data_IF_536649361954
#
_entry.id   IF_536649361954
#
_cell.length_a   1.000
_cell.length_b   1.000
_cell.length_c   1.000
_cell.angle_alpha   90.00
_cell.angle_beta   90.00
_cell.angle_gamma   90.00
#
_symmetry.space_group_name_H-M   'P 1'
#
loop_
_entity.id
_entity.type
_entity.pdbx_description
1 polymer ?
#
# COMPACT_ATOMS: atom_id res chain seq x y z
N UNK A 1 -22.24 -29.86 -20.38
CA UNK A 1 -22.06 -30.77 -19.17
C UNK A 1 -21.87 -30.50 -17.89
N UNK A 2 -22.61 -30.90 -16.98
CA UNK A 2 -22.01 -30.20 -15.20
C UNK A 2 -20.99 -30.98 -15.03
N UNK A 3 -19.92 -29.76 -14.98
CA UNK A 3 -18.54 -30.13 -14.44
C UNK A 3 -18.37 -29.78 -12.91
N UNK A 4 -17.75 -30.22 -11.74
CA UNK A 4 -17.10 -30.16 -10.69
C UNK A 4 -16.18 -29.05 -10.42
N UNK A 5 -16.34 -27.99 -9.85
CA UNK A 5 -14.75 -27.16 -9.94
C UNK A 5 -14.85 -27.31 -8.32
N UNK A 6 -13.12 -27.85 -7.90
CA UNK A 6 -12.24 -28.04 -7.17
C UNK A 6 -10.84 -27.31 -6.73
N UNK A 7 -10.71 -27.03 -5.63
CA UNK A 7 -9.85 -26.34 -4.99
C UNK A 7 -8.61 -26.96 -5.70
N UNK A 8 -7.72 -26.57 -6.59
CA UNK A 8 -6.93 -27.40 -6.88
C UNK A 8 -5.57 -27.52 -6.10
N UNK A 9 -3.94 -28.06 -6.18
CA UNK A 9 -3.63 -28.94 -5.48
C UNK A 9 -2.74 -27.10 -5.14
N UNK A 10 -3.18 -26.88 -4.18
CA UNK A 10 -2.55 -25.76 -3.10
C UNK A 10 -1.11 -25.98 -2.54
N UNK A 11 -0.11 -27.06 -2.34
CA UNK A 11 0.93 -27.49 -1.82
C UNK A 11 0.29 -27.92 -0.42
N UNK A 12 1.43 -27.93 0.58
CA UNK A 12 1.10 -29.14 1.78
C UNK A 12 0.17 -27.88 2.81
N UNK A 13 -0.49 -26.90 2.48
CA UNK A 13 -1.94 -26.40 3.34
C UNK A 13 -2.72 -27.12 3.20
N UNK A 14 -3.34 -27.34 4.36
CA UNK A 14 -4.81 -28.51 4.83
C UNK A 14 -5.69 -27.33 6.16
N UNK A 15 -6.46 -26.88 5.46
CA UNK A 15 -7.89 -25.80 6.02
C UNK A 15 -7.69 -24.82 5.99
N UNK A 16 -7.56 -23.92 5.16
CA UNK A 16 -7.34 -22.71 4.16
C UNK A 16 -8.35 -21.72 4.05
N UNK A 17 -8.13 -20.58 4.61
CA UNK A 17 -9.68 -19.90 5.11
C UNK A 17 -10.00 -19.09 3.47
N UNK A 18 -11.38 -19.19 3.09
CA UNK A 18 -11.41 -18.22 2.06
C UNK A 18 -11.66 -16.53 2.33
N UNK A 19 -11.02 -15.70 1.93
CA UNK A 19 -11.55 -14.47 2.19
C UNK A 19 -12.08 -14.03 1.49
N UNK A 20 -11.84 -14.09 -0.38
CA UNK A 20 -13.07 -13.90 -1.35
C UNK A 20 -13.38 -14.52 -2.17
N UNK A 21 -14.75 -14.21 -2.54
CA UNK A 21 -15.62 -15.04 -3.25
C UNK A 21 -15.58 -14.13 -5.12
N UNK A 22 -15.03 -14.18 -5.85
CA UNK A 22 -15.17 -13.76 -7.03
C UNK A 22 -16.11 -13.54 -7.93
N UNK A 23 -16.58 -14.20 -7.61
CA UNK A 23 -18.00 -15.20 -8.60
C UNK A 23 -19.48 -15.55 -8.14
N UNK A 24 -20.53 -15.17 -8.61
CA UNK A 24 -21.71 -15.38 -8.76
C UNK A 24 -22.36 -16.21 -9.57
N UNK A 25 -23.53 -16.69 -8.73
CA UNK A 25 -24.17 -17.50 -9.63
C UNK A 25 -25.02 -16.86 -10.47
N UNK A 26 -24.70 -17.65 -11.89
CA UNK A 26 -25.44 -17.36 -13.13
C UNK A 26 -24.16 -16.51 -14.20
N UNK A 27 -22.55 -15.98 -12.89
CA UNK A 27 -21.69 -15.99 -13.81
C UNK A 27 -21.16 -16.78 -15.00
N UNK A 28 -20.73 -15.89 -15.99
CA UNK A 28 -19.99 -16.70 -17.36
C UNK A 28 -18.82 -16.58 -16.55
N UNK A 29 -17.43 -17.83 -16.81
CA UNK A 29 -16.17 -17.72 -16.39
C UNK A 29 -14.98 -18.58 -17.32
N UNK A 30 -14.41 -17.87 -17.97
CA UNK A 30 -13.16 -18.79 -18.70
C UNK A 30 -12.43 -19.45 -18.22
N UNK A 31 -11.79 -20.67 -18.71
CA UNK A 31 -10.93 -21.40 -17.82
C UNK A 31 -9.36 -20.53 -17.73
N UNK A 32 -8.84 -20.26 -16.42
CA UNK A 32 -8.13 -18.87 -16.03
C UNK A 32 -8.52 -17.83 -14.90
N UNK A 33 -9.58 -18.08 -15.47
CA UNK A 33 -10.14 -16.63 -14.47
C UNK A 33 -10.28 -16.96 -13.17
N UNK A 34 -10.21 -16.19 -11.72
CA UNK A 34 -9.68 -16.17 -10.28
C UNK A 34 -11.34 -16.16 -9.72
N UNK A 35 -11.41 -17.43 -9.16
CA UNK A 35 -12.75 -18.00 -8.37
C UNK A 35 -13.18 -17.71 -6.96
N UNK A 36 -12.05 -17.67 -6.28
CA UNK A 36 -12.02 -17.38 -4.61
C UNK A 36 -10.64 -17.54 -4.52
N UNK A 37 -9.95 -16.02 -3.33
CA UNK A 37 -9.19 -15.99 -2.48
C UNK A 37 -8.63 -16.51 -1.49
N UNK A 38 -7.65 -17.24 -1.35
CA UNK A 38 -7.77 -18.17 -0.09
C UNK A 38 -6.38 -17.38 0.48
N UNK A 39 -6.28 -17.61 2.31
CA UNK A 39 -5.41 -16.44 2.63
C UNK A 39 -4.87 -17.99 3.24
N UNK A 40 -3.25 -18.02 3.13
CA UNK A 40 -2.70 -18.61 4.34
C UNK A 40 -1.46 -17.54 4.81
N UNK A 41 -1.23 -18.73 5.94
CA UNK A 41 -0.23 -17.68 7.16
C UNK A 41 1.13 -17.08 6.49
N UNK A 42 1.20 -16.77 5.02
CA UNK A 42 2.53 -16.22 4.32
C UNK A 42 1.81 -15.33 2.89
N UNK A 43 0.29 -15.75 2.64
CA UNK A 43 0.43 -15.57 1.38
C UNK A 43 -1.28 -15.48 1.26
N UNK A 44 -1.64 -14.55 0.33
CA UNK A 44 -3.15 -14.95 -0.25
C UNK A 44 -2.89 -15.11 -1.66
N UNK A 45 -3.46 -16.60 -1.99
CA UNK A 45 -3.89 -17.01 -3.23
C UNK A 45 -4.93 -17.31 -4.08
N UNK A 46 -4.72 -16.50 -5.28
CA UNK A 46 -5.92 -17.00 -5.90
C UNK A 46 -6.04 -18.28 -7.07
N UNK A 47 -7.34 -18.68 -6.66
CA UNK A 47 -7.59 -20.17 -7.23
C UNK A 47 -8.47 -19.87 -8.78
N UNK A 48 -7.79 -20.64 -9.88
CA UNK A 48 -8.57 -20.28 -11.36
C UNK A 48 -9.39 -21.10 -11.35
N UNK A 49 -10.26 -21.14 -12.47
CA UNK A 49 -11.17 -22.10 -12.99
C UNK A 49 -10.38 -23.10 -13.98
N UNK A 50 -10.44 -24.10 -13.52
CA UNK A 50 -10.97 -25.43 -14.21
C UNK A 50 -11.34 -25.38 -15.63
N UNK A 51 -12.53 -24.63 -15.47
CA UNK A 51 -13.42 -25.02 -16.75
C UNK A 51 -14.18 -23.80 -17.01
N UNK A 52 -14.43 -23.39 -18.45
CA UNK A 52 -15.44 -22.56 -19.36
C UNK A 52 -16.60 -22.95 -18.83
N UNK A 53 -17.71 -21.85 -18.76
CA UNK A 53 -18.81 -22.38 -18.85
C UNK A 53 -19.69 -21.18 -17.61
N UNK A 54 -21.07 -21.72 -17.64
CA UNK A 54 -22.08 -20.93 -16.87
C UNK A 54 -22.29 -21.45 -15.26
N UNK A 55 -22.10 -20.59 -14.36
CA UNK A 55 -22.12 -21.02 -12.96
C UNK A 55 -23.46 -21.29 -12.42
N UNK A 56 -23.71 -22.32 -12.43
CA UNK A 56 -25.41 -23.08 -11.44
C UNK A 56 -25.40 -22.71 -10.57
N UNK A 57 -24.50 -23.18 -9.48
CA UNK A 57 -24.50 -23.19 -7.93
C UNK A 57 -23.21 -23.39 -7.33
N UNK A 58 -23.39 -22.14 -6.37
CA UNK A 58 -21.87 -21.92 -5.12
C UNK A 58 -22.37 -22.71 -4.14
N UNK A 59 -21.18 -23.33 -3.30
CA UNK A 59 -21.19 -23.99 -2.06
C UNK A 59 -20.51 -23.30 -1.77
N UNK A 60 -19.82 -22.34 -1.47
CA UNK A 60 -18.63 -21.77 -0.74
C UNK A 60 -19.13 -20.34 -0.08
N UNK A 61 -18.60 -20.12 1.06
CA UNK A 61 -18.91 -18.95 1.43
C UNK A 61 -17.74 -18.08 2.12
N UNK A 62 -17.54 -16.93 2.17
CA UNK A 62 -16.31 -16.37 2.98
C UNK A 62 -16.39 -16.85 4.33
N UNK A 63 -15.00 -16.87 4.66
CA UNK A 63 -14.88 -17.54 5.69
C UNK A 63 -14.53 -18.99 6.16
N UNK A 64 -15.53 -19.51 4.74
CA UNK A 64 -15.18 -21.47 4.75
C UNK A 64 -13.78 -21.95 4.52
N UNK A 65 -13.64 -22.88 5.78
CA UNK A 65 -12.04 -23.29 5.49
C UNK A 65 -11.91 -24.54 4.82
N UNK A 66 -11.40 -25.09 3.61
CA UNK A 66 -11.28 -25.64 2.68
C UNK A 66 -9.43 -26.05 2.07
N UNK A 67 -9.80 -27.26 1.82
CA UNK A 67 -8.96 -27.99 1.37
C UNK A 67 -8.29 -28.48 -0.21
N UNK A 68 -7.39 -29.29 -0.68
CA UNK A 68 -7.50 -29.87 -1.81
C UNK A 68 -8.60 -30.38 -2.26
N UNK A 69 -9.12 -30.68 -3.06
CA UNK A 69 -10.30 -31.03 -3.56
C UNK A 69 -11.73 -30.55 -3.25
N UNK A 70 -11.55 -29.68 -2.25
CA UNK A 70 -12.82 -28.93 -2.03
C UNK A 70 -13.54 -28.90 -2.85
N UNK A 71 -15.20 -28.81 -3.14
CA UNK A 71 -15.82 -28.36 -4.19
C UNK A 71 -16.23 -27.10 -4.16
N UNK A 72 -16.02 -26.13 -4.83
CA UNK A 72 -16.29 -25.05 -5.08
C UNK A 72 -17.61 -24.45 -5.37
N UNK A 73 -18.08 -24.80 -6.89
CA UNK A 73 -18.89 -24.53 -7.60
C UNK A 73 -19.27 -25.91 -8.77
N UNK A 74 -20.60 -25.43 -9.23
CA UNK A 74 -20.90 -26.73 -10.45
C UNK A 74 -21.50 -25.68 -11.82
N UNK A 75 -20.78 -26.00 -12.71
CA UNK A 75 -20.42 -25.42 -13.94
C UNK A 75 -21.36 -26.15 -15.20
N UNK A 76 -21.98 -25.41 -15.87
CA UNK A 76 -22.25 -25.94 -17.55
C UNK A 76 -21.70 -25.19 -18.56
N UNK A 77 -20.76 -26.69 -18.81
CA UNK A 77 -20.59 -26.00 -20.41
C UNK A 77 -21.26 -26.20 -21.56
N UNK A 78 -21.53 -25.72 -22.55
CA UNK A 78 -22.01 -25.15 -23.59
C UNK A 78 -21.29 -24.94 -24.64
N UNK A 79 -20.49 -25.39 -25.95
CA UNK A 79 -20.24 -26.11 -26.94
C UNK A 79 -20.73 -25.41 -28.16
N UNK A 80 -20.24 -24.40 -28.93
CA UNK A 80 -20.61 -23.46 -30.15
C UNK A 80 -19.59 -22.54 -30.21
N UNK A 81 -18.67 -22.80 -31.40
CA UNK A 81 -18.01 -21.82 -32.40
C UNK A 81 -18.61 -20.71 -32.55
N UNK A 82 -18.39 -19.42 -33.05
CA UNK A 82 -17.91 -18.99 -34.32
C UNK A 82 -17.83 -17.37 -34.39
N UNK A 83 -16.39 -16.80 -34.83
CA UNK A 83 -16.21 -15.45 -35.32
C UNK A 83 -17.13 -14.45 -35.70
N UNK A 84 -16.79 -13.20 -35.59
CA UNK A 84 -16.52 -12.11 -36.89
C UNK A 84 -16.43 -10.49 -36.28
N UNK A 85 -15.30 -10.31 -36.61
CA UNK A 85 -14.81 -8.64 -37.41
C UNK A 85 -15.45 -7.33 -36.54
N UNK A 86 -14.76 -6.61 -36.27
CA UNK A 86 -14.07 -4.61 -36.88
C UNK A 86 -15.66 -3.99 -37.14
N UNK A 87 -15.74 -3.08 -36.77
CA UNK A 87 -15.19 -1.58 -37.40
C UNK A 87 -14.96 -0.04 -36.24
N UNK A 88 -14.52 0.61 -36.12
CA UNK A 88 -14.14 2.04 -36.12
C UNK A 88 -15.46 2.96 -36.32
N UNK A 89 -15.46 4.22 -35.09
CA UNK A 89 -14.73 5.52 -35.88
C UNK A 89 -15.33 7.09 -34.72
N UNK A 90 -14.49 7.43 -34.12
CA UNK A 90 -14.41 9.11 -33.92
C UNK A 90 -15.64 9.83 -33.51
N UNK A 91 -15.12 10.24 -32.02
CA UNK A 91 -15.20 11.71 -31.99
C UNK A 91 -14.37 12.26 -31.09
N UNK A 92 -13.37 13.95 -31.32
CA UNK A 92 -12.11 14.48 -30.15
C UNK A 92 -13.13 15.69 -29.98
N UNK A 93 -12.95 16.15 -29.08
CA UNK A 93 -13.80 17.05 -28.55
C UNK A 93 -13.29 18.34 -27.83
N UNK A 94 -13.46 19.72 -27.91
CA UNK A 94 -11.99 20.57 -27.96
C UNK A 94 -12.35 21.38 -26.22
N UNK A 95 -11.42 20.90 -25.32
CA UNK A 95 -11.85 21.60 -23.89
C UNK A 95 -10.01 22.05 -23.11
N UNK A 96 -9.21 21.79 -24.17
CA UNK A 96 -7.71 22.22 -23.29
C UNK A 96 -7.50 23.39 -23.52
N UNK A 97 -7.91 24.41 -24.22
CA UNK A 97 -7.55 25.90 -24.58
C UNK A 97 -7.85 26.72 -23.75
N UNK A 98 -9.37 26.55 -22.91
CA UNK A 98 -9.90 26.90 -22.07
C UNK A 98 -9.37 26.80 -20.65
N UNK A 99 -8.04 25.59 -20.22
CA UNK A 99 -8.05 25.71 -18.58
C UNK A 99 -6.97 26.43 -18.35
N UNK A 100 -5.82 26.58 -19.90
CA UNK A 100 -5.02 27.56 -19.81
C UNK A 100 -4.88 29.00 -19.62
N UNK A 101 -6.35 29.18 -19.94
CA UNK A 101 -6.40 31.09 -19.75
C UNK A 101 -6.71 31.44 -18.07
N UNK A 102 -7.34 30.00 -17.54
CA UNK A 102 -7.82 30.46 -16.09
C UNK A 102 -6.46 30.26 -15.34
N UNK A 103 -5.53 29.42 -15.68
CA UNK A 103 -4.33 29.40 -14.77
C UNK A 103 -3.18 30.37 -14.66
N UNK A 104 -3.29 30.82 -16.00
CA UNK A 104 -2.48 32.28 -16.28
C UNK A 104 -3.09 33.52 -15.35
N UNK A 105 -4.82 33.49 -14.89
CA UNK A 105 -5.38 34.35 -14.11
C UNK A 105 -4.83 34.66 -12.94
N UNK A 106 -5.11 32.94 -12.44
CA UNK A 106 -4.30 32.89 -11.17
C UNK A 106 -3.45 33.41 -10.51
N UNK A 107 -2.05 32.90 -11.69
CA UNK A 107 -0.77 32.98 -11.51
C UNK A 107 -0.28 34.54 -11.30
N UNK A 108 -1.26 35.47 -11.80
CA UNK A 108 -1.00 36.90 -12.04
C UNK A 108 -1.74 37.79 -10.79
N UNK A 109 -2.30 37.04 -9.79
CA UNK A 109 -2.86 37.26 -8.58
C UNK A 109 -2.74 36.88 -7.15
N UNK A 110 -1.10 36.48 -7.45
CA UNK A 110 -0.19 35.91 -6.01
C UNK A 110 1.16 36.24 -5.97
N UNK A 111 1.03 37.45 -6.02
CA UNK A 111 2.25 37.92 -5.49
C UNK A 111 2.84 38.47 -4.44
N UNK A 112 3.22 37.24 -3.59
CA UNK A 112 3.78 37.18 -1.98
C UNK A 112 4.80 37.05 -2.06
N UNK A 113 5.62 38.24 -1.31
CA UNK A 113 6.89 38.69 -1.01
C UNK A 113 7.54 37.65 -0.01
N UNK A 114 8.82 37.82 0.23
CA UNK A 114 9.37 36.80 0.78
C UNK A 114 10.18 37.39 2.50
N UNK A 115 9.12 38.06 2.68
CA UNK A 115 9.35 38.79 4.16
C UNK A 115 8.76 38.03 5.70
N UNK A 116 7.76 37.54 5.19
CA UNK A 116 7.29 36.70 6.31
C UNK A 116 7.56 35.34 7.20
N UNK A 117 8.72 35.19 6.72
CA UNK A 117 9.37 33.60 7.28
C UNK A 117 10.22 34.02 8.63
N UNK A 118 9.95 34.84 9.16
CA UNK A 118 10.52 35.05 10.73
C UNK A 118 9.90 35.69 11.76
N UNK A 119 9.64 34.33 12.72
CA UNK A 119 9.27 34.38 13.95
C UNK A 119 8.18 33.21 14.26
N UNK A 120 8.46 31.63 14.60
CA UNK A 120 7.54 30.81 15.52
C UNK A 120 7.70 31.13 16.40
N UNK A 121 6.79 31.66 17.41
CA UNK A 121 7.11 31.61 18.72
C UNK A 121 6.11 29.91 18.93
N UNK A 122 6.63 28.89 20.13
CA UNK A 122 6.34 27.90 20.43
C UNK A 122 5.00 28.17 20.63
N UNK A 123 4.09 27.60 19.03
CA UNK A 123 2.75 27.90 19.51
C UNK A 123 2.32 26.59 20.46
N UNK A 124 1.72 26.92 21.48
CA UNK A 124 1.02 26.51 22.21
C UNK A 124 -0.60 25.51 21.31
N UNK A 125 -0.18 24.43 20.93
CA UNK A 125 -1.26 23.95 20.17
C UNK A 125 -2.46 23.29 20.93
N UNK A 126 -3.01 24.58 20.86
CA UNK A 126 -4.51 24.28 21.60
C UNK A 126 -4.91 22.54 21.45
N UNK A 127 -5.14 21.58 21.84
CA UNK A 127 -5.74 20.55 21.79
C UNK A 127 -7.41 20.40 21.68
N UNK A 128 -7.68 21.58 20.18
CA UNK A 128 -8.83 21.19 20.50
C UNK A 128 -9.62 20.27 19.63
N UNK A 129 -10.18 19.71 21.46
CA UNK A 129 -11.47 18.87 21.15
C UNK A 129 -11.01 17.64 21.07
N UNK A 130 -10.38 16.36 21.87
CA UNK A 130 -10.52 15.26 21.67
C UNK A 130 -12.20 14.78 21.13
N UNK A 131 -12.03 13.84 19.93
CA UNK A 131 -13.49 13.38 20.23
C UNK A 131 -13.22 12.56 22.01
N UNK A 132 -14.91 12.66 22.44
CA UNK A 132 -14.48 11.99 23.48
C UNK A 132 -14.77 10.79 23.47
N UNK A 133 -13.54 9.34 23.99
CA UNK A 133 -13.46 7.99 23.63
C UNK A 133 -14.95 7.73 23.66
N UNK A 134 -15.77 7.25 22.34
CA UNK A 134 -17.01 6.56 22.58
C UNK A 134 -17.36 5.61 23.76
N UNK A 135 -17.66 5.83 24.78
CA UNK A 135 -17.76 4.53 25.49
C UNK A 135 -19.18 3.88 24.39
N UNK A 136 -18.38 2.46 23.83
CA UNK A 136 -19.56 1.61 23.23
C UNK A 136 -20.62 1.33 24.46
N UNK A 137 -21.72 2.11 23.91
CA UNK A 137 -22.67 1.39 26.20
C UNK A 137 -22.68 0.31 26.12
N UNK A 138 -22.46 -0.38 25.96
CA UNK A 138 -22.84 -2.14 26.14
C UNK A 138 -21.07 -3.14 25.86
N UNK A 139 -19.76 -2.53 26.60
CA UNK A 139 -19.11 -3.38 27.06
C UNK A 139 -19.65 -4.53 28.02
N UNK A 140 -19.49 -5.39 28.16
CA UNK A 140 -19.79 -6.49 29.40
C UNK A 140 -19.45 -6.26 30.73
N UNK A 141 -20.16 -5.75 31.59
CA UNK A 141 -18.59 -5.75 32.90
C UNK A 141 -18.76 -4.98 33.68
N UNK A 142 -18.95 -3.15 32.75
CA UNK A 142 -18.55 -2.32 33.59
C UNK A 142 -19.64 -2.43 34.89
N UNK A 143 -19.11 -2.26 36.09
CA UNK A 143 -19.34 -2.21 37.81
C UNK A 143 -20.29 -0.88 37.89
N UNK A 144 -19.20 0.29 37.79
CA UNK A 144 -19.87 1.49 38.25
C UNK A 144 -19.71 2.54 36.76
N UNK A 145 -20.36 2.50 36.13
CA UNK A 145 -20.16 3.60 34.38
C UNK A 145 -20.37 4.91 35.16
N UNK A 146 -20.34 5.42 36.46
CA UNK A 146 -21.02 6.92 36.40
C UNK A 146 -18.99 6.92 36.98
N UNK A 147 -18.52 6.37 38.12
CA UNK A 147 -17.17 6.21 38.49
C UNK A 147 -15.86 6.10 37.42
N UNK A 148 -16.17 4.85 35.95
CA UNK A 148 -15.67 5.09 34.88
C UNK A 148 -15.70 6.81 34.22
N UNK A 149 -16.73 7.16 34.11
CA UNK A 149 -16.80 7.89 33.46
C UNK A 149 -15.62 9.76 34.52
N UNK A 150 -16.10 9.51 35.45
CA UNK A 150 -15.80 10.57 36.58
C UNK A 150 -13.82 10.18 36.18
N UNK A 151 -13.69 9.40 36.01
CA UNK A 151 -11.84 9.15 35.79
C UNK A 151 -11.45 9.71 34.68
N UNK A 152 -12.03 9.17 33.66
CA UNK A 152 -11.95 9.93 32.36
C UNK A 152 -11.62 11.29 32.08
N UNK A 153 -12.81 11.60 32.78
CA UNK A 153 -12.98 13.51 32.96
C UNK A 153 -12.41 14.19 33.95
N UNK A 154 -12.01 13.52 34.94
CA UNK A 154 -10.31 13.69 35.62
C UNK A 154 -8.94 13.66 35.11
N UNK A 155 -8.97 12.51 34.14
CA UNK A 155 -7.85 12.61 33.45
C UNK A 155 -7.76 14.12 32.00
N UNK A 156 -9.09 14.05 31.21
CA UNK A 156 -9.33 14.93 30.27
C UNK A 156 -9.42 16.55 30.93
N UNK A 157 -9.45 16.64 32.08
CA UNK A 157 -9.55 17.92 32.94
C UNK A 157 -7.47 18.45 33.39
N UNK A 158 -6.95 17.15 33.44
CA UNK A 158 -5.26 17.23 33.66
C UNK A 158 -4.83 17.52 32.14
N UNK A 159 -5.36 16.90 31.46
CA UNK A 159 -5.01 17.19 29.73
C UNK A 159 -4.99 18.34 29.48
N UNK A 160 -6.41 18.86 29.42
CA UNK A 160 -6.76 20.49 29.26
C UNK A 160 -5.97 21.98 29.79
N UNK A 161 -5.33 21.40 31.41
CA UNK A 161 -4.98 22.34 32.23
C UNK A 161 -3.65 22.59 32.13
N UNK A 162 -2.90 21.43 32.37
CA UNK A 162 -1.74 20.61 32.73
C UNK A 162 -0.68 19.89 31.80
N UNK A 163 -1.30 19.61 30.22
CA UNK A 163 -0.93 18.95 28.97
C UNK A 163 -0.69 17.37 29.10
N UNK A 164 -0.35 17.22 28.10
CA UNK A 164 -0.29 15.59 27.54
C UNK A 164 0.67 15.23 28.89
N UNK A 165 2.15 15.38 28.95
CA UNK A 165 3.36 14.95 29.50
C UNK A 165 2.81 14.92 31.26
N UNK A 166 1.61 15.79 31.47
CA UNK A 166 1.34 15.26 32.92
C UNK A 166 0.58 14.57 33.38
N UNK A 167 -0.58 14.07 32.15
CA UNK A 167 -1.64 13.40 32.20
C UNK A 167 -0.45 11.82 32.34
N UNK A 168 0.57 11.92 31.44
CA UNK A 168 1.44 10.40 31.11
C UNK A 168 1.89 10.03 32.16
N UNK A 169 2.65 11.01 33.18
CA UNK A 169 3.17 11.13 34.51
C UNK A 169 2.02 10.49 35.49
N UNK A 170 0.97 10.95 35.84
CA UNK A 170 -0.51 10.68 36.47
C UNK A 170 -0.52 9.26 36.15
N UNK A 171 -0.73 8.51 35.05
CA UNK A 171 -1.09 7.14 34.94
C UNK A 171 0.10 6.19 34.97
N UNK A 172 1.21 6.84 34.35
CA UNK A 172 2.70 5.88 34.89
C UNK A 172 2.79 5.94 36.55
N UNK A 173 2.31 6.86 37.30
CA UNK A 173 2.06 6.89 38.57
C UNK A 173 0.86 5.66 39.25
N UNK A 174 -0.51 5.94 38.50
CA UNK A 174 -1.57 5.44 39.02
C UNK A 174 -1.20 3.63 38.43
N UNK A 175 -0.63 2.89 37.21
CA UNK A 175 -0.23 2.19 36.66
C UNK A 175 0.39 1.27 38.18
N UNK A 176 1.41 2.21 38.17
CA UNK A 176 2.62 1.69 39.23
C UNK A 176 2.33 1.33 40.66
N UNK A 177 1.12 1.99 41.48
CA UNK A 177 0.10 1.84 42.59
C UNK A 177 -1.09 0.69 42.39
N UNK A 178 -1.61 0.01 41.39
CA UNK A 178 -2.06 -0.72 40.64
C UNK A 178 -1.24 -2.34 40.54
N UNK A 179 -0.47 -1.55 40.29
CA UNK A 179 0.81 -3.30 40.38
C UNK A 179 1.04 -3.22 42.10
N UNK A 180 1.16 -2.68 42.97
CA UNK A 180 1.81 -2.41 43.76
C UNK A 180 0.46 -3.23 44.76
N UNK A 181 -0.61 -2.66 44.28
CA UNK A 181 -2.08 -3.11 45.54
C UNK A 181 -2.24 -4.70 44.67
N UNK A 182 -1.68 -5.53 43.89
CA UNK A 182 -1.60 -6.81 43.56
C UNK A 182 -2.30 -6.90 42.14
N UNK A 183 -2.80 -5.61 41.70
CA UNK A 183 -3.67 -5.76 39.79
C UNK A 183 -2.44 -6.55 39.21
N UNK A 184 -2.46 -7.69 38.25
CA UNK A 184 -1.39 -8.07 37.16
C UNK A 184 -1.59 -7.46 35.59
N UNK A 185 -1.62 -6.04 35.60
CA UNK A 185 -2.27 -5.51 34.37
C UNK A 185 -0.17 -5.63 33.45
N UNK A 186 -0.88 -6.40 32.31
CA UNK A 186 0.13 -6.61 31.57
C UNK A 186 0.93 -5.07 30.88
N UNK A 187 1.98 -4.37 31.18
CA UNK A 187 2.63 -3.55 30.40
C UNK A 187 2.49 -3.53 29.24
N UNK A 188 1.26 -2.89 28.35
CA UNK A 188 1.65 -2.92 26.73
C UNK A 188 2.06 -1.93 26.77
N UNK A 189 3.05 -1.87 25.44
CA UNK A 189 3.80 -0.91 24.84
C UNK A 189 2.74 -0.17 23.83
N UNK A 190 1.81 -0.31 23.48
CA UNK A 190 0.65 -0.86 22.43
C UNK A 190 0.11 0.81 22.93
N UNK A 191 0.28 1.51 21.77
CA UNK A 191 -0.45 2.59 21.25
C UNK A 191 -1.75 2.45 21.21
N UNK A 192 -3.18 2.94 20.93
CA UNK A 192 -4.27 2.93 19.91
C UNK A 192 -4.00 3.03 18.65
N UNK A 193 -4.69 2.19 17.61
CA UNK A 193 -4.26 1.98 16.35
C UNK A 193 -4.81 3.22 15.52
N UNK A 194 -4.10 3.81 15.34
CA UNK A 194 -4.89 5.54 15.08
C UNK A 194 -3.55 6.05 14.55
N UNK A 195 -3.68 7.38 13.57
CA UNK A 195 -1.85 7.68 13.14
C UNK A 195 -1.41 8.26 14.75
N UNK A 196 -0.32 8.42 14.61
CA UNK A 196 0.51 9.31 15.93
C UNK A 196 0.27 10.79 15.58
N UNK A 197 0.37 11.04 14.59
CA UNK A 197 0.52 12.08 14.19
C UNK A 197 -1.11 12.50 14.13
N UNK A 198 -1.65 13.37 14.77
CA UNK A 198 -3.34 14.24 14.59
C UNK A 198 -3.36 14.88 13.14
N UNK A 199 -4.35 15.46 12.60
CA UNK A 199 -4.57 15.90 11.74
C UNK A 199 -4.37 17.45 11.81
N UNK A 200 -4.38 17.89 13.08
CA UNK A 200 -4.33 19.20 13.81
C UNK A 200 -2.46 19.56 13.64
N UNK A 201 -1.77 18.58 13.81
CA UNK A 201 -0.67 18.71 14.10
C UNK A 201 0.22 18.18 12.28
N UNK A 202 -0.41 18.02 11.79
CA UNK A 202 0.00 17.66 10.10
C UNK A 202 0.69 18.27 9.19
N UNK A 203 1.75 18.63 9.05
CA UNK A 203 2.65 19.58 8.38
C UNK A 203 1.76 19.53 6.99
N UNK A 204 1.70 20.35 6.36
CA UNK A 204 1.40 20.58 4.66
C UNK A 204 2.44 20.07 4.20
N UNK A 205 2.03 19.42 2.82
CA UNK A 205 3.15 18.80 2.08
C UNK A 205 3.74 20.44 1.21
N UNK A 206 4.81 20.79 0.94
CA UNK A 206 5.12 21.33 -0.07
C UNK A 206 5.03 21.65 -1.67
N UNK A 207 5.26 20.04 -1.89
CA UNK A 207 4.94 19.83 -3.14
C UNK A 207 3.17 19.89 -4.09
N UNK A 208 3.09 19.50 -5.60
CA UNK A 208 2.43 19.72 -6.21
C UNK A 208 1.63 18.26 -6.14
N UNK A 209 0.11 17.65 -5.43
CA UNK A 209 0.25 16.76 -5.25
C UNK A 209 -0.80 16.12 -6.68
N UNK A 210 -0.94 16.62 -7.90
CA UNK A 210 -1.30 16.44 -9.17
C UNK A 210 -0.15 16.15 -10.00
N UNK A 211 1.19 17.15 -9.88
CA UNK A 211 1.93 16.48 -10.59
C UNK A 211 2.82 15.44 -10.12
N UNK A 212 2.75 15.15 -8.70
CA UNK A 212 3.56 13.86 -8.19
C UNK A 212 2.46 12.60 -8.44
N UNK A 213 1.71 13.13 -8.13
CA UNK A 213 0.66 11.56 -8.85
C UNK A 213 0.96 11.42 -10.35
N UNK A 214 0.86 11.83 -10.77
CA UNK A 214 1.32 11.43 -12.47
C UNK A 214 2.71 11.13 -12.83
N UNK A 215 3.31 11.83 -12.20
CA UNK A 215 5.06 11.20 -12.01
C UNK A 215 5.01 9.63 -11.43
N UNK A 216 4.60 9.72 -10.65
CA UNK A 216 4.52 8.54 -9.62
C UNK A 216 3.29 7.44 -10.37
N UNK A 217 2.30 7.86 -10.69
CA UNK A 217 1.63 6.84 -12.18
C UNK A 217 2.72 6.28 -13.54
N UNK A 218 3.56 6.91 -14.02
CA UNK A 218 4.16 6.43 -14.98
C UNK A 218 5.34 5.75 -14.31
N UNK A 219 6.03 6.00 -13.05
CA UNK A 219 7.13 4.89 -12.41
C UNK A 219 6.05 3.72 -12.38
N UNK A 220 5.20 3.79 -11.76
CA UNK A 220 4.30 2.45 -11.28
C UNK A 220 4.07 2.07 -12.67
N UNK A 221 3.35 2.49 -13.84
CA UNK A 221 3.47 1.65 -15.09
C UNK A 221 4.90 1.30 -15.59
N UNK A 222 5.72 2.21 -15.64
CA UNK A 222 7.20 1.39 -16.33
C UNK A 222 7.50 0.16 -15.72
N UNK A 223 7.35 0.02 -13.94
CA UNK A 223 7.64 -0.40 -13.32
C UNK A 223 6.88 -2.05 -13.62
N UNK A 224 6.09 -2.02 -13.40
CA UNK A 224 4.93 -3.29 -13.82
C UNK A 224 5.46 -4.03 -15.57
N UNK A 225 5.25 -2.83 -16.71
CA UNK A 225 5.94 -3.37 -17.72
C UNK A 225 6.78 -3.60 -17.89
N UNK A 226 8.29 -3.40 -17.08
CA UNK A 226 9.45 -3.83 -17.02
C UNK A 226 9.69 -5.08 -16.74
N UNK A 227 8.61 -5.61 -15.70
CA UNK A 227 8.60 -6.90 -15.18
C UNK A 227 7.82 -7.96 -16.40
N UNK A 228 6.63 -7.62 -16.45
CA UNK A 228 5.99 -8.18 -17.69
C UNK A 228 7.14 -8.20 -18.69
N UNK A 229 7.50 -7.77 -18.94
CA UNK A 229 7.73 -7.77 -20.40
C UNK A 229 9.35 -8.71 -20.21
N UNK A 230 9.78 -8.90 -19.00
CA UNK A 230 10.90 -9.62 -18.69
C UNK A 230 10.25 -11.34 -18.52
N UNK A 231 9.04 -11.47 -18.38
CA UNK A 231 8.62 -13.13 -18.18
C UNK A 231 7.93 -13.54 -19.14
N UNK A 232 7.54 -12.26 -19.72
CA UNK A 232 7.40 -11.93 -21.45
C UNK A 232 8.04 -12.91 -22.31
N UNK A 233 9.50 -12.46 -22.10
CA UNK A 233 10.54 -13.29 -22.82
C UNK A 233 10.87 -14.60 -22.09
N UNK A 234 11.36 -14.44 -20.80
CA UNK A 234 11.79 -15.71 -19.91
C UNK A 234 10.93 -15.56 -18.86
N UNK A 235 10.06 -16.09 -18.51
CA UNK A 235 9.12 -16.96 -17.59
C UNK A 235 9.42 -16.89 -15.92
N UNK A 236 10.79 -17.41 -16.01
CA UNK A 236 11.88 -17.84 -15.01
C UNK A 236 12.78 -16.26 -14.26
N UNK A 237 12.48 -15.79 -15.15
CA UNK A 237 13.06 -14.56 -14.44
C UNK A 237 12.19 -14.06 -13.55
N UNK A 238 11.00 -13.77 -12.97
CA UNK A 238 10.34 -13.34 -11.95
C UNK A 238 10.59 -11.85 -12.05
N UNK A 239 10.69 -11.38 -10.99
CA UNK A 239 10.49 -10.34 -10.53
C UNK A 239 8.80 -9.56 -9.74
N UNK A 240 8.83 -8.55 -8.86
CA UNK A 240 7.84 -8.41 -7.98
C UNK A 240 7.37 -7.12 -8.24
N UNK A 241 6.10 -6.86 -8.92
CA UNK A 241 5.16 -5.55 -9.02
C UNK A 241 5.00 -5.50 -7.65
N UNK A 242 4.19 -6.02 -6.65
CA UNK A 242 2.97 -5.74 -5.66
C UNK A 242 3.83 -4.77 -4.50
N UNK A 243 5.51 -4.98 -4.48
CA UNK A 243 5.97 -5.31 -3.23
C UNK A 243 6.50 -3.47 -3.52
N UNK A 244 6.55 -2.72 -4.52
CA UNK A 244 7.15 -1.24 -5.37
C UNK A 244 5.39 -0.94 -4.98
N UNK A 245 4.40 -1.64 -5.44
CA UNK A 245 2.92 -0.64 -5.31
C UNK A 245 2.78 -0.78 -4.42
N UNK A 246 2.96 -1.19 -3.69
CA UNK A 246 2.45 -1.06 -1.92
C UNK A 246 2.92 0.42 -1.43
N UNK A 247 4.47 0.61 -1.49
CA UNK A 247 5.46 1.49 -1.19
C UNK A 247 5.68 2.64 -2.12
N UNK A 248 5.10 2.62 -3.31
CA UNK A 248 5.18 3.68 -4.53
C UNK A 248 5.45 4.98 -3.95
N UNK A 249 4.31 5.28 -2.72
CA UNK A 249 4.04 6.78 -2.32
C UNK A 249 4.98 7.46 -1.65
N UNK A 250 5.69 6.24 -0.75
CA UNK A 250 6.67 6.60 0.62
C UNK A 250 7.56 6.62 -0.25
N UNK A 251 8.23 5.70 -1.07
CA UNK A 251 9.22 6.29 -2.13
C UNK A 251 9.31 8.16 -3.15
N UNK A 252 8.18 7.88 -3.14
CA UNK A 252 8.09 9.05 -4.16
C UNK A 252 8.20 10.15 -3.33
N UNK A 253 7.37 10.31 -1.80
CA UNK A 253 7.67 11.75 -1.06
C UNK A 253 9.06 11.58 -0.73
N UNK A 254 9.77 10.48 -0.59
CA UNK A 254 11.05 10.62 -0.13
C UNK A 254 11.96 10.91 -0.99
N UNK A 255 11.85 10.61 -2.07
CA UNK A 255 12.26 11.34 -3.44
C UNK A 255 12.51 12.39 -3.85
N UNK A 256 11.06 13.30 -3.56
CA UNK A 256 10.77 14.79 -3.74
C UNK A 256 10.91 15.65 -2.52
N UNK A 257 10.77 15.23 -1.30
CA UNK A 257 11.24 16.22 -0.25
C UNK A 257 11.95 16.04 0.90
N UNK A 258 12.47 14.85 0.65
CA UNK A 258 13.60 14.75 2.07
C UNK A 258 15.13 13.92 1.17
N UNK A 259 15.01 12.79 0.26
CA UNK A 259 16.71 12.67 -0.10
C UNK A 259 17.74 13.71 -0.75
N UNK A 260 18.75 13.35 -0.04
CA UNK A 260 19.61 14.10 -0.58
C UNK A 260 20.66 13.62 -1.33
N UNK A 261 20.74 13.83 -2.74
CA UNK A 261 22.13 13.81 -3.43
C UNK A 261 23.20 13.51 -3.32
N UNK A 262 24.49 12.70 -3.77
CA UNK A 262 25.59 13.32 -3.84
C UNK A 262 26.24 14.82 -4.26
N UNK A 263 26.88 15.43 -3.50
CA UNK A 263 27.55 16.60 -3.71
C UNK A 263 28.90 16.27 -3.65
N UNK A 264 29.69 17.30 -3.79
CA UNK A 264 31.10 17.97 -3.16
C UNK A 264 31.26 17.93 -1.89
N UNK A 265 30.11 18.20 -1.16
CA UNK A 265 30.67 18.56 0.66
C UNK A 265 30.28 17.30 1.15
N UNK A 266 28.74 16.34 0.61
CA UNK A 266 28.12 15.53 1.29
C UNK A 266 27.87 14.43 0.37
N UNK A 267 28.20 13.52 1.21
CA UNK A 267 28.04 11.54 0.24
C UNK A 267 25.87 11.29 0.67
N UNK A 268 25.17 12.52 0.43
CA UNK A 268 24.08 12.37 0.49
C UNK A 268 23.55 11.38 1.64
N UNK A 269 22.31 11.24 1.11
CA UNK A 269 21.21 10.40 2.26
C UNK A 269 21.98 8.83 2.30
N UNK A 270 22.10 7.95 3.08
CA UNK A 270 21.97 6.68 2.88
C UNK A 270 20.57 5.88 2.68
N UNK A 271 20.01 5.48 1.83
CA UNK A 271 19.25 4.58 1.88
C UNK A 271 19.19 3.54 1.35
N UNK A 272 18.74 2.64 2.07
CA UNK A 272 18.55 1.14 2.50
C UNK A 272 17.10 0.87 1.55
N UNK A 273 17.23 0.94 0.08
CA UNK A 273 16.17 0.58 -0.28
C UNK A 273 15.88 -0.77 -0.30
N UNK A 274 14.64 -1.58 -0.17
CA UNK A 274 13.21 -2.39 0.27
C UNK A 274 14.48 -3.47 -1.45
N UNK A 275 15.21 -4.65 -1.57
CA UNK A 275 15.47 -5.13 -2.38
C UNK A 275 14.38 -5.43 -3.48
N UNK A 276 13.40 -5.94 -3.29
CA UNK A 276 12.53 -6.32 -3.85
C UNK A 276 11.47 -5.16 -4.62
N UNK A 277 11.78 -3.37 -4.63
CA UNK A 277 11.43 -2.51 -4.58
C UNK A 277 12.43 -2.13 -6.47
N UNK A 278 13.05 -2.64 -6.19
CA UNK A 278 14.01 -2.47 -7.24
C UNK A 278 13.57 -2.02 -8.84
N UNK A 279 12.55 -2.63 -9.44
CA UNK A 279 11.70 -2.37 -10.24
C UNK A 279 11.45 -0.84 -10.39
N UNK A 280 10.78 -0.16 -9.26
CA UNK A 280 10.90 1.02 -9.18
C UNK A 280 11.04 2.11 -9.32
N UNK A 281 12.52 1.74 -8.46
CA UNK A 281 13.72 2.45 -8.50
C UNK A 281 14.22 2.66 -9.98
N UNK A 282 14.38 1.88 -10.91
CA UNK A 282 14.73 1.60 -12.54
C UNK A 282 13.84 2.20 -12.85
N UNK A 283 12.37 1.99 -12.95
CA UNK A 283 11.62 2.55 -13.67
C UNK A 283 11.16 4.33 -13.55
N UNK A 284 11.79 4.81 -11.90
CA UNK A 284 12.49 6.39 -11.59
C UNK A 284 13.43 6.61 -12.65
N UNK A 285 14.48 5.88 -12.29
CA UNK A 285 15.69 6.45 -13.05
C UNK A 285 15.70 6.46 -14.46
N UNK A 286 14.67 5.73 -15.09
CA UNK A 286 14.57 5.55 -16.28
C UNK A 286 13.47 6.64 -16.92
N UNK A 287 12.79 7.81 -16.08
CA UNK A 287 12.39 9.15 -16.58
C UNK A 287 13.00 9.94 -16.12
N UNK A 288 13.89 10.02 -15.11
CA UNK A 288 15.49 10.70 -15.49
C UNK A 288 16.52 10.71 -15.97
N UNK A 289 16.01 10.04 -16.94
CA UNK A 289 17.03 9.79 -18.02
C UNK A 289 18.72 9.19 -17.72
N UNK A 290 18.72 8.20 -16.51
CA UNK A 290 19.82 7.87 -15.73
C UNK A 290 20.25 6.45 -16.62
N UNK A 291 18.81 5.89 -16.97
CA UNK A 291 18.35 4.35 -17.50
C UNK A 291 17.98 4.77 -18.88
N UNK A 292 19.01 3.77 -19.56
CA UNK A 292 18.18 3.77 -21.36
C UNK A 292 16.90 2.67 -21.42
N UNK A 293 16.37 2.85 -22.73
CA UNK A 293 15.36 1.63 -22.19
C UNK A 293 16.20 0.53 -22.89
N UNK A 294 17.15 0.41 -23.36
CA UNK A 294 18.25 -0.90 -23.68
C UNK A 294 18.70 -1.82 -22.60
N UNK A 295 18.55 -0.91 -21.35
CA UNK A 295 18.70 -1.69 -20.09
C UNK A 295 17.52 -1.89 -19.72
N UNK A 296 16.56 -1.25 -19.40
CA UNK A 296 15.01 -0.90 -19.07
C UNK A 296 14.28 -2.87 -19.75
N UNK A 297 14.92 -3.18 -20.75
CA UNK A 297 14.50 -4.36 -21.59
C UNK A 297 15.45 -5.52 -21.15
N UNK A 298 16.51 -5.37 -20.82
CA UNK A 298 17.57 -6.74 -20.11
C UNK A 298 17.32 -6.46 -18.96
N UNK A 299 16.48 -6.51 -18.08
CA UNK A 299 16.12 -6.21 -16.70
C UNK A 299 16.05 -7.81 -16.68
N UNK A 300 16.66 -8.35 -15.14
CA UNK A 300 17.47 -9.59 -14.92
C UNK A 300 18.52 -10.45 -15.94
N UNK A 301 18.58 -9.79 -17.31
CA UNK A 301 19.35 -10.22 -17.80
C UNK A 301 20.82 -9.47 -18.34
N UNK A 302 22.02 -9.78 -17.35
CA UNK A 302 23.10 -8.89 -17.18
C UNK A 302 24.28 -9.65 -17.75
N UNK A 303 24.17 -10.93 -18.19
CA UNK A 303 25.39 -11.85 -18.64
C UNK A 303 26.61 -10.72 -20.11
N UNK A 304 25.89 -10.52 -20.98
CA UNK A 304 26.18 -9.75 -22.10
C UNK A 304 26.07 -8.51 -21.71
N UNK A 305 26.07 -7.85 -20.44
CA UNK A 305 26.28 -6.36 -20.60
C UNK A 305 24.47 -5.68 -20.41
N UNK A 306 24.85 -4.36 -20.09
CA UNK A 306 23.64 -3.52 -20.30
C UNK A 306 22.76 -3.88 -19.74
N UNK A 307 22.78 -4.78 -18.68
CA UNK A 307 21.56 -5.05 -17.47
C UNK A 307 21.23 -5.06 -16.61
N UNK A 308 19.92 -4.52 -16.05
CA UNK A 308 19.59 -4.52 -15.03
C UNK A 308 19.64 -5.62 -13.76
N UNK A 309 19.66 -5.43 -12.60
CA UNK A 309 20.46 -6.71 -11.90
C UNK A 309 18.88 -6.77 -11.02
N UNK A 310 18.73 -7.52 -10.47
CA UNK A 310 17.15 -8.38 -9.89
C UNK A 310 17.09 -7.12 -8.61
N UNK A 311 18.37 -7.10 -7.83
CA UNK A 311 18.08 -5.65 -6.63
C UNK A 311 19.22 -5.38 -6.42
N UNK A 312 19.77 -4.54 -5.24
CA UNK A 312 20.84 -3.44 -4.70
C UNK A 312 21.80 -4.57 -5.16
N UNK A 313 22.89 -4.65 -6.10
CA UNK A 313 24.16 -5.50 -5.98
C UNK A 313 24.77 -4.39 -6.43
N UNK A 314 25.86 -3.98 -5.52
CA UNK A 314 26.59 -2.72 -6.04
C UNK A 314 28.04 -3.76 -6.56
N UNK A 315 28.97 -4.77 -6.70
CA UNK A 315 28.85 -5.51 -7.10
C UNK A 315 29.03 -5.89 -8.72
N UNK A 316 27.44 -5.63 -8.91
CA UNK A 316 26.99 -5.84 -10.20
C UNK A 316 26.76 -4.78 -11.18
N UNK A 317 26.15 -3.75 -10.16
CA UNK A 317 25.89 -2.06 -10.97
C UNK A 317 27.10 -1.58 -10.17
N UNK A 318 27.78 -1.17 -10.04
CA UNK A 318 29.18 -0.11 -9.16
C UNK A 318 28.50 1.43 -9.54
N UNK A 319 27.86 1.25 -10.38
CA UNK A 319 28.29 3.01 -10.56
C UNK A 319 26.44 3.56 -9.88
N UNK A 320 25.44 2.67 -9.56
CA UNK A 320 24.10 2.63 -9.18
C UNK A 320 23.97 2.40 -8.13
N UNK A 321 24.13 1.05 -7.56
CA UNK A 321 23.82 0.51 -6.01
C UNK A 321 24.37 0.55 -4.86
N UNK A 322 24.17 0.44 -3.79
CA UNK A 322 25.10 1.40 -2.79
C UNK A 322 24.94 -0.15 -1.90
N UNK A 323 24.05 -0.37 -1.47
CA UNK A 323 23.54 -1.79 -0.01
C UNK A 323 22.90 -2.78 -0.59
N UNK A 324 23.32 -3.62 -0.38
CA UNK A 324 22.69 -5.23 -0.90
C UNK A 324 21.63 -5.31 0.33
N UNK A 325 20.64 -5.10 0.20
CA UNK A 325 19.45 -5.46 1.29
C UNK A 325 18.15 -6.64 0.62
N UNK A 326 18.54 -7.43 -0.29
CA UNK A 326 17.54 -8.89 -0.49
C UNK A 326 17.28 -9.64 0.28
N UNK A 327 18.58 -9.71 0.98
CA UNK A 327 18.93 -10.52 2.20
C UNK A 327 17.96 -10.04 3.35
N UNK A 328 16.80 -10.59 3.98
CA UNK A 328 16.61 -9.36 4.96
C UNK A 328 16.49 -10.16 6.29
N UNK A 329 17.16 -8.63 7.04
CA UNK A 329 17.06 -9.03 8.60
C UNK A 329 18.69 -8.67 8.34
#
# INVERSE_FOLDING_TARGET
MVNELKVPDIGDFKNVEIIEVLIKEGDQIKKGDAVITLESDKSSVEVPSSFEGKVLNLKVKIGDKVSKGSLIATISSDNLDKNLKTENSNSILPETEKIIQEAEKILKKSNITKEELKQTPETRVEYKKFTNYSLEQNSIGDLDPLETIEWIESLNSVVERDGPKRANYLLGKLINQAYISGSNLPYNQKTPYINTIPRELEAKSPGDQVLENKIRSLIRWNAACMVVRANKKLPELGGHIATFASAATLYDVGFNHFWKGQNEKNLGDLIYFQGHCAPGIYARSFLEGRITIKQLENFRQEVDGEGLSSYPHPWLMPNYWQFPTVSMG
#
